data_IF_322560093198
#
_entry.id   IF_322560093198
#
_cell.length_a   1.000
_cell.length_b   1.000
_cell.length_c   1.000
_cell.angle_alpha   90.00
_cell.angle_beta   90.00
_cell.angle_gamma   90.00
#
_symmetry.space_group_name_H-M   'P 1'
#
loop_
_entity.id
_entity.type
_entity.pdbx_description
1 polymer ?
#
# COMPACT_ATOMS: atom_id res chain seq x y z
N UNK A 1 7.16 -20.56 5.09
CA UNK A 1 6.83 -19.24 4.13
C UNK A 1 5.33 -19.57 3.06
N UNK A 2 4.55 -19.01 3.25
CA UNK A 2 3.33 -18.81 2.34
C UNK A 2 3.86 -18.79 0.76
N UNK A 3 3.30 -19.70 0.09
CA UNK A 3 3.91 -19.23 -1.30
C UNK A 3 2.80 -18.21 -2.00
N UNK A 4 2.96 -17.17 -2.60
CA UNK A 4 3.04 -15.97 -3.54
C UNK A 4 2.20 -16.33 -4.65
N UNK A 5 1.06 -15.69 -4.50
CA UNK A 5 1.22 -13.96 -4.15
C UNK A 5 0.37 -14.43 -2.62
N UNK A 6 0.79 -13.36 -2.10
CA UNK A 6 -0.18 -13.16 -0.22
C UNK A 6 0.30 -12.03 -0.20
N UNK A 7 -0.62 -11.17 0.72
CA UNK A 7 -0.23 -10.08 1.55
C UNK A 7 -0.21 -10.05 3.06
N UNK A 8 0.62 -9.23 3.64
CA UNK A 8 1.19 -9.59 4.62
C UNK A 8 0.54 -8.12 5.58
N UNK A 9 -0.70 -8.06 6.39
CA UNK A 9 -1.49 -6.84 6.96
C UNK A 9 -0.62 -6.56 8.46
N UNK A 10 -0.16 -5.24 8.50
CA UNK A 10 -0.36 -4.37 9.35
C UNK A 10 -0.56 -3.30 9.76
N UNK A 11 -1.76 -3.64 10.71
CA UNK A 11 -2.83 -2.78 11.14
C UNK A 11 -2.31 -2.24 12.52
N UNK A 12 -2.31 -0.74 12.85
CA UNK A 12 -2.15 -0.02 14.01
C UNK A 12 -3.50 0.48 14.01
N UNK A 13 -4.27 0.85 15.22
CA UNK A 13 -5.19 1.72 15.53
C UNK A 13 -5.05 2.49 16.67
N UNK A 14 -5.55 4.21 16.54
CA UNK A 14 -5.56 4.58 17.80
C UNK A 14 -6.29 4.09 18.97
N UNK A 15 -7.49 3.52 18.99
CA UNK A 15 -8.26 3.12 20.07
C UNK A 15 -7.30 1.68 20.71
N UNK A 16 -6.42 1.17 20.18
CA UNK A 16 -5.52 0.06 20.38
C UNK A 16 -4.25 0.91 20.96
N UNK A 17 -4.00 1.70 21.02
CA UNK A 17 -2.41 2.45 21.34
C UNK A 17 -1.60 2.56 20.52
N UNK A 18 -1.71 2.22 19.23
CA UNK A 18 -1.38 1.70 17.71
C UNK A 18 -0.47 -0.08 18.21
N UNK A 19 -0.98 -0.87 18.39
CA UNK A 19 -0.56 -1.98 18.63
C UNK A 19 -0.45 -2.58 17.52
N UNK A 20 0.57 -3.34 16.98
CA UNK A 20 0.27 -3.93 15.85
C UNK A 20 -0.18 -5.30 15.41
N UNK A 21 -1.32 -5.34 14.70
CA UNK A 21 -1.94 -6.57 14.67
C UNK A 21 -1.39 -6.89 13.01
N UNK A 22 -1.27 -8.36 13.47
CA UNK A 22 -0.77 -8.75 11.90
C UNK A 22 -1.60 -9.92 11.47
N UNK A 23 -2.07 -9.98 10.17
CA UNK A 23 -3.22 -10.53 9.47
C UNK A 23 -1.85 -11.30 8.16
N UNK A 24 -2.55 -12.21 7.54
CA UNK A 24 -1.66 -12.72 6.51
C UNK A 24 -3.01 -13.55 5.58
N UNK A 25 -2.93 -13.25 4.32
CA UNK A 25 -3.87 -13.53 3.33
C UNK A 25 -3.22 -14.07 2.32
N UNK A 26 -3.63 -15.20 1.88
CA UNK A 26 -3.23 -15.89 0.59
C UNK A 26 -3.84 -15.48 -0.88
N UNK A 27 -4.57 -14.44 -0.76
CA UNK A 27 -5.18 -13.95 -1.87
C UNK A 27 -5.13 -12.61 -1.92
N UNK A 28 -4.85 -11.84 -2.80
CA UNK A 28 -4.07 -10.13 -2.88
C UNK A 28 -5.90 -9.19 -2.91
N UNK A 29 -7.15 -9.43 -2.18
CA UNK A 29 -8.02 -9.47 -2.17
C UNK A 29 -8.24 -8.27 -1.09
N UNK A 30 -8.55 -6.89 -0.95
CA UNK A 30 -8.16 -6.25 -0.34
C UNK A 30 -6.96 -5.39 0.14
N UNK A 31 -6.14 -5.76 -0.48
CA UNK A 31 -4.81 -4.79 -1.27
C UNK A 31 -5.04 -3.35 -1.67
N UNK A 32 -5.37 -2.69 -2.02
CA UNK A 32 -6.03 -1.92 -2.68
C UNK A 32 -5.20 -1.27 -3.80
N UNK A 33 -4.88 -2.37 -4.30
CA UNK A 33 -3.96 -2.01 -5.70
C UNK A 33 -4.59 -3.39 -6.58
N UNK A 34 -4.34 -2.25 -7.57
CA UNK A 34 -4.40 -3.07 -8.70
C UNK A 34 -3.22 -3.29 -9.57
N UNK A 35 -2.75 -4.99 -9.93
CA UNK A 35 -1.95 -5.46 -10.19
C UNK A 35 -1.83 -6.99 -11.47
N UNK A 36 -1.51 -5.86 -12.32
CA UNK A 36 -1.07 -6.98 -13.90
C UNK A 36 0.47 -7.34 -14.19
N UNK A 37 0.47 -8.57 -14.68
CA UNK A 37 1.64 -8.77 -15.16
C UNK A 37 1.54 -8.78 -16.91
N UNK A 38 2.67 -8.20 -17.44
CA UNK A 38 2.98 -7.70 -18.80
C UNK A 38 4.72 -7.41 -19.22
N UNK A 39 4.81 -8.03 -20.06
CA UNK A 39 6.22 -8.16 -21.01
C UNK A 39 7.17 -8.56 -19.50
N UNK A 40 7.38 -9.30 -18.77
CA UNK A 40 7.89 -9.61 -17.35
C UNK A 40 8.18 -8.67 -16.83
N UNK A 41 7.43 -7.31 -16.03
CA UNK A 41 7.17 -6.71 -15.52
C UNK A 41 5.52 -6.80 -14.87
N UNK A 42 5.70 -6.30 -13.33
CA UNK A 42 4.58 -6.35 -12.34
C UNK A 42 4.07 -4.87 -12.95
N UNK A 43 3.08 -4.44 -13.38
CA UNK A 43 2.14 -3.02 -13.17
C UNK A 43 1.63 -3.44 -11.88
N UNK A 44 2.38 -2.17 -11.13
CA UNK A 44 1.75 -1.76 -9.76
C UNK A 44 0.51 -0.36 -9.78
N UNK A 45 -0.71 -0.72 -9.19
CA UNK A 45 -1.32 0.74 -9.67
C UNK A 45 -1.99 0.73 -8.00
N UNK A 46 -2.02 1.77 -7.11
CA UNK A 46 -2.83 1.89 -5.88
C UNK A 46 -3.99 2.63 -6.64
N UNK A 47 -5.15 2.02 -5.84
CA UNK A 47 -6.76 2.22 -5.28
C UNK A 47 -6.67 2.63 -4.36
N UNK A 48 -7.35 4.54 -4.76
CA UNK A 48 -7.32 4.91 -3.54
C UNK A 48 -8.78 5.43 -3.33
N UNK A 49 -9.09 5.46 -2.00
CA UNK A 49 -10.49 5.93 -1.33
C UNK A 49 -10.77 7.16 -2.29
N UNK A 50 -12.14 7.13 -2.72
CA UNK A 50 -12.76 7.91 -3.28
C UNK A 50 -13.46 9.67 -2.53
N UNK A 51 -13.37 10.50 -3.09
CA UNK A 51 -14.22 11.56 -1.54
C UNK A 51 -12.96 11.84 -0.82
N UNK A 52 -11.64 11.10 -0.24
CA UNK A 52 -10.97 11.37 0.86
C UNK A 52 -10.22 12.43 0.93
N UNK A 53 -9.73 13.50 2.13
CA UNK A 53 -9.10 14.95 1.93
C UNK A 53 -7.33 14.37 2.09
N UNK A 54 -6.31 14.78 2.05
CA UNK A 54 -6.46 16.12 0.55
C UNK A 54 -6.63 15.43 -0.82
N UNK A 55 -7.33 15.80 -1.69
CA UNK A 55 -8.15 15.82 -2.58
C UNK A 55 -6.60 15.55 -3.69
N UNK A 56 -6.64 14.45 -4.53
CA UNK A 56 -5.55 14.03 -5.51
C UNK A 56 -5.89 14.31 -6.63
N UNK A 57 -5.58 15.47 -7.30
CA UNK A 57 -5.24 16.21 -8.57
C UNK A 57 -4.56 15.45 -9.39
N UNK A 58 -3.86 15.59 -9.19
CA UNK A 58 -2.79 14.21 -10.20
C UNK A 58 -2.20 13.42 -9.10
N UNK A 59 -2.64 11.87 -10.13
CA UNK A 59 -1.83 10.98 -9.16
C UNK A 59 -0.56 10.87 -10.03
N UNK A 60 0.56 9.91 -9.43
CA UNK A 60 1.29 9.29 -10.14
C UNK A 60 1.25 8.26 -11.05
N UNK A 61 1.94 7.73 -12.49
CA UNK A 61 1.09 6.78 -12.62
C UNK A 61 1.70 5.29 -12.27
N UNK A 62 0.88 4.06 -13.05
CA UNK A 62 1.46 3.01 -12.28
C UNK A 62 2.41 2.84 -12.49
N UNK A 63 3.34 1.87 -11.38
CA UNK A 63 4.72 1.47 -11.38
C UNK A 63 5.12 0.35 -12.10
N UNK A 64 6.03 -0.06 -12.90
CA UNK A 64 6.90 -1.22 -13.41
C UNK A 64 7.86 -1.88 -12.33
N UNK A 65 7.55 -3.00 -11.84
CA UNK A 65 8.53 -3.92 -10.71
C UNK A 65 9.50 -4.71 -12.06
N UNK A 66 10.45 -4.92 -12.17
CA UNK A 66 11.49 -6.25 -12.27
C UNK A 66 11.01 -7.20 -11.38
N UNK A 67 11.58 -8.45 -12.12
CA UNK A 67 11.37 -9.29 -10.89
C UNK A 67 12.87 -8.88 -9.78
N UNK A 68 12.79 -9.30 -8.47
CA UNK A 68 13.43 -8.41 -7.76
C UNK A 68 13.62 -6.91 -7.22
N UNK A 69 12.86 -6.55 -8.16
CA UNK A 69 12.77 -4.94 -7.50
C UNK A 69 11.37 -4.76 -6.89
N UNK A 70 11.55 -3.81 -5.35
CA UNK A 70 10.04 -3.60 -4.94
C UNK A 70 10.17 -2.08 -4.76
N UNK A 71 8.82 -1.73 -4.22
CA UNK A 71 8.58 -0.84 -4.12
C UNK A 71 8.01 -0.32 -2.77
N UNK A 72 8.00 1.11 -3.01
CA UNK A 72 7.15 1.62 -1.21
C UNK A 72 6.42 2.56 -1.58
N UNK A 73 4.91 2.55 -1.52
CA UNK A 73 4.36 3.83 -1.52
C UNK A 73 3.56 3.91 -1.07
N UNK A 74 3.52 5.20 0.10
CA UNK A 74 3.32 6.19 0.91
C UNK A 74 1.73 6.76 0.14
N UNK A 75 0.69 7.14 1.22
CA UNK A 75 -0.25 7.67 1.12
C UNK A 75 -1.37 7.85 2.33
N UNK A 76 -1.75 9.22 2.53
CA UNK A 76 -2.79 9.53 3.48
C UNK A 76 -4.25 9.72 3.23
N UNK A 77 -4.92 9.52 4.12
CA UNK A 77 -6.67 9.96 3.83
C UNK A 77 -6.83 10.55 5.14
N UNK A 78 -7.85 11.08 5.04
CA UNK A 78 -8.90 11.73 5.86
C UNK A 78 -10.13 11.66 5.41
N UNK A 79 -11.21 11.22 6.29
CA UNK A 79 -12.69 10.85 4.95
C UNK A 79 -13.34 10.68 6.62
N UNK A 80 -15.01 11.48 6.40
CA UNK A 80 -15.96 11.19 6.74
C UNK A 80 -16.59 9.99 6.31
N UNK A 81 -16.88 8.51 7.02
CA UNK A 81 -17.76 8.09 6.02
C UNK A 81 -19.41 7.83 5.75
N UNK A 82 -19.86 6.82 6.40
CA UNK A 82 -21.06 7.04 6.90
C UNK A 82 -21.26 7.89 8.16
N UNK A 83 -20.57 7.98 8.88
CA UNK A 83 -20.25 9.06 10.18
C UNK A 83 -20.49 10.24 10.21
N UNK A 84 -20.03 11.13 10.66
CA UNK A 84 -20.11 12.30 11.46
C UNK A 84 -18.56 12.78 11.74
N UNK A 85 -17.92 11.40 11.89
CA UNK A 85 -17.00 11.75 12.68
C UNK A 85 -15.42 11.26 11.38
N UNK A 86 -14.27 12.07 11.63
CA UNK A 86 -13.25 11.87 10.94
C UNK A 86 -12.37 11.04 11.38
N UNK A 87 -11.88 10.38 9.82
CA UNK A 87 -11.15 8.93 10.65
C UNK A 87 -9.72 9.34 9.63
N UNK A 88 -8.73 9.51 10.36
CA UNK A 88 -7.25 9.50 9.65
C UNK A 88 -7.24 8.31 9.28
N UNK A 89 -6.60 7.74 8.10
CA UNK A 89 -5.51 6.45 8.13
C UNK A 89 -4.07 7.33 7.21
N UNK A 90 -3.06 6.40 7.66
CA UNK A 90 -2.17 6.24 6.89
C UNK A 90 -1.70 4.73 5.86
N UNK A 91 -1.63 4.76 4.81
CA UNK A 91 -0.67 3.73 4.32
C UNK A 91 0.44 4.03 3.98
N UNK A 92 1.46 2.37 4.09
CA UNK A 92 2.54 2.11 3.38
C UNK A 92 2.24 0.89 2.96
N UNK A 93 2.07 0.91 1.87
CA UNK A 93 2.50 -0.42 1.03
C UNK A 93 3.65 -0.87 0.25
N UNK A 94 4.61 -1.59 0.42
CA UNK A 94 5.42 -2.59 0.35
C UNK A 94 5.08 -3.54 -0.59
N UNK A 95 5.73 -3.49 -2.26
CA UNK A 95 5.52 -4.48 -3.58
C UNK A 95 6.43 -5.08 -3.64
N UNK A 96 7.01 -6.02 -3.45
CA UNK A 96 8.35 -6.42 -4.24
C UNK A 96 7.99 -8.03 -5.09
N UNK A 97 8.27 -8.33 -6.45
CA UNK A 97 7.67 -8.92 -7.66
C UNK A 97 9.28 -10.10 -7.12
N UNK A 98 8.71 -11.65 -7.35
CA UNK A 98 9.43 -12.75 -7.62
C UNK A 98 10.25 -12.77 -6.30
N UNK A 99 11.32 -13.64 -6.29
CA UNK A 99 11.76 -13.93 -4.70
C UNK A 99 12.19 -13.09 -3.56
N UNK A 100 11.57 -13.27 -2.56
CA UNK A 100 11.68 -12.12 -1.61
C UNK A 100 12.29 -12.09 -1.06
N UNK A 101 13.67 -12.20 -0.04
CA UNK A 101 13.95 -12.07 1.25
C UNK A 101 13.46 -11.67 2.59
N UNK A 102 13.49 -12.13 3.55
CA UNK A 102 12.96 -12.11 4.85
C UNK A 102 13.24 -10.61 5.24
N UNK A 103 14.30 -9.87 4.98
CA UNK A 103 14.87 -8.46 5.42
C UNK A 103 14.33 -7.62 3.79
N UNK A 104 13.84 -8.02 3.25
CA UNK A 104 13.84 -7.00 1.61
C UNK A 104 12.95 -5.84 1.97
N UNK A 105 11.85 -5.52 2.98
CA UNK A 105 11.47 -4.43 3.26
C UNK A 105 11.75 -3.65 3.84
N UNK A 106 13.17 -3.88 4.68
CA UNK A 106 13.85 -3.36 5.66
C UNK A 106 15.30 -2.28 5.15
N UNK A 107 15.21 -2.20 3.83
CA UNK A 107 16.36 -1.72 2.82
C UNK A 107 15.59 -0.71 2.32
N UNK A 108 16.40 -0.03 1.02
CA UNK A 108 15.71 1.00 0.64
C UNK A 108 14.97 0.59 -0.57
N UNK A 109 14.12 1.24 -0.97
CA UNK A 109 13.36 0.50 -1.89
C UNK A 109 13.77 0.98 -3.74
N UNK A 110 13.96 0.26 -4.22
CA UNK A 110 13.69 0.51 -6.17
C UNK A 110 12.97 1.53 -6.65
N UNK A 111 11.70 1.48 -5.91
CA UNK A 111 10.72 2.83 -6.62
C UNK A 111 10.49 3.23 -5.26
N UNK A 112 10.41 4.44 -5.14
CA UNK A 112 9.68 4.95 -4.01
C UNK A 112 8.42 5.90 -4.56
N UNK A 113 7.46 5.99 -3.79
CA UNK A 113 6.39 6.98 -4.02
C UNK A 113 5.33 7.32 -3.36
N UNK A 114 5.71 8.91 -3.00
CA UNK A 114 4.96 9.05 -1.69
C UNK A 114 3.93 10.21 -2.37
N UNK A 115 2.81 9.84 -2.15
CA UNK A 115 1.38 10.32 -2.13
C UNK A 115 0.90 10.89 -0.84
N UNK A 116 1.75 10.73 0.44
CA UNK A 116 0.92 11.56 0.96
C UNK A 116 0.34 13.48 0.83
N UNK A 117 -0.07 13.98 1.91
CA UNK A 117 0.09 15.25 1.29
C UNK A 117 -0.89 16.03 2.63
N UNK A 118 -0.94 17.45 3.36
CA UNK A 118 -0.76 17.77 4.23
C UNK A 118 -2.56 18.15 4.29
N UNK A 119 -2.97 17.52 5.28
CA UNK A 119 -4.17 17.83 6.42
C UNK A 119 -4.61 19.33 6.97
N UNK A 120 -5.57 20.07 6.41
CA UNK A 120 -5.76 20.98 7.19
C UNK A 120 -7.09 21.09 7.87
#
# INVERSE_FOLDING_TARGET
MMPPPFVHDVVMREEDDFEPRFTTHEDLAGADLLLREENELLRVKLLVRPHSVPPRRRRPPARRLARGEWLRWQVNYRFSGYSLDWTYRLDTLNVGYGPAREDLFLGDPTHHVDERGTLR
#
